data_IF_117362910093
#
_entry.id   IF_117362910093
#
_cell.length_a   1.000
_cell.length_b   1.000
_cell.length_c   1.000
_cell.angle_alpha   90.00
_cell.angle_beta   90.00
_cell.angle_gamma   90.00
#
_symmetry.space_group_name_H-M   'P 1'
#
loop_
_entity.id
_entity.type
_entity.pdbx_description
1 polymer ?
#
# COMPACT_ATOMS: atom_id res chain seq x y z
N UNK A 1 -2.14 -31.64 -11.02
CA UNK A 1 -2.86 -30.80 -10.12
C UNK A 1 -3.24 -29.91 -10.74
N UNK A 2 -4.77 -29.67 -10.89
CA UNK A 2 -5.07 -28.31 -11.31
C UNK A 2 -5.17 -27.21 -11.04
N UNK A 3 -4.46 -26.11 -11.79
CA UNK A 3 -4.30 -24.50 -10.95
C UNK A 3 -5.61 -24.00 -10.10
N UNK A 4 -5.64 -23.45 -9.32
CA UNK A 4 -6.87 -22.84 -8.52
C UNK A 4 -7.14 -21.43 -9.39
N UNK A 5 -8.14 -21.43 -9.52
CA UNK A 5 -8.44 -20.01 -10.45
C UNK A 5 -8.42 -19.14 -10.00
N UNK A 6 -7.13 -18.51 -11.30
CA UNK A 6 -6.80 -16.57 -10.86
C UNK A 6 -7.98 -15.45 -10.69
N UNK A 7 -7.59 -15.13 -9.38
CA UNK A 7 -8.66 -13.72 -10.10
C UNK A 7 -8.60 -12.10 -10.15
N UNK A 8 -8.88 -12.35 -11.61
CA UNK A 8 -8.32 -11.31 -12.32
C UNK A 8 -9.15 -9.90 -12.39
N UNK A 9 -10.52 -10.33 -11.28
CA UNK A 9 -10.95 -8.45 -11.26
C UNK A 9 -10.34 -8.19 -9.97
N UNK A 10 -10.10 -9.18 -9.02
CA UNK A 10 -9.23 -8.73 -7.68
C UNK A 10 -7.64 -7.78 -8.03
N UNK A 11 -7.11 -8.42 -9.40
CA UNK A 11 -5.27 -7.92 -9.74
C UNK A 11 -6.05 -6.75 -10.70
N UNK A 12 -7.36 -6.38 -11.02
CA UNK A 12 -7.43 -5.12 -11.65
C UNK A 12 -8.02 -4.19 -10.73
N UNK A 13 -8.80 -4.54 -9.75
CA UNK A 13 -9.23 -3.79 -8.72
C UNK A 13 -7.99 -3.31 -7.58
N UNK A 14 -6.93 -3.89 -7.81
CA UNK A 14 -5.57 -3.66 -6.97
C UNK A 14 -5.02 -2.14 -7.48
N UNK A 15 -4.50 -2.66 -9.16
CA UNK A 15 -4.60 -1.90 -9.87
C UNK A 15 -4.81 -0.21 -9.83
N UNK A 16 -6.65 -0.38 -9.97
CA UNK A 16 -7.24 0.67 -9.21
C UNK A 16 -6.90 1.46 -8.22
N UNK A 17 -7.03 0.88 -7.25
CA UNK A 17 -6.61 0.90 -5.64
C UNK A 17 -5.03 1.55 -5.83
N UNK A 18 -4.53 1.81 -6.45
CA UNK A 18 -2.71 2.25 -6.63
C UNK A 18 -3.02 3.34 -7.19
N UNK A 19 -3.98 3.79 -8.69
CA UNK A 19 -3.85 4.87 -8.99
C UNK A 19 -4.56 5.63 -8.41
N UNK A 20 -5.28 5.39 -7.34
CA UNK A 20 -6.39 6.41 -6.79
C UNK A 20 -4.94 6.82 -5.66
N UNK A 21 -4.24 5.89 -4.54
CA UNK A 21 -3.22 6.32 -4.44
C UNK A 21 -2.01 7.20 -4.58
N UNK A 22 -1.70 6.80 -6.08
CA UNK A 22 -0.98 8.40 -6.79
C UNK A 22 -1.80 9.46 -6.75
N UNK A 23 -3.45 9.35 -7.07
CA UNK A 23 -3.72 10.18 -7.32
C UNK A 23 -4.16 11.19 -5.85
N UNK A 24 -4.35 10.82 -4.70
CA UNK A 24 -4.37 11.06 -3.40
C UNK A 24 -2.65 11.50 -2.91
N UNK A 25 -1.73 11.14 -3.54
CA UNK A 25 -0.33 12.11 -3.18
C UNK A 25 -0.27 13.19 -4.05
N UNK A 26 -0.88 13.75 -5.58
CA UNK A 26 -0.69 14.63 -5.72
C UNK A 26 -1.53 15.93 -4.64
N UNK A 27 -3.07 15.08 -4.16
CA UNK A 27 -3.42 16.57 -3.23
C UNK A 27 -2.64 16.37 -1.43
N UNK A 28 -1.73 15.56 -1.52
CA UNK A 28 -1.26 15.55 -0.39
C UNK A 28 0.04 16.01 -0.35
N UNK A 29 0.31 16.27 -1.41
CA UNK A 29 1.51 17.67 -2.40
C UNK A 29 1.18 18.76 -2.17
N UNK A 30 -0.07 19.37 -2.16
CA UNK A 30 -0.38 20.60 -2.27
C UNK A 30 -0.46 20.91 -0.60
N UNK A 31 -1.21 20.39 -0.08
CA UNK A 31 -1.67 20.42 1.47
C UNK A 31 0.20 20.64 2.44
N UNK A 32 0.83 19.74 1.87
CA UNK A 32 2.40 19.81 2.33
C UNK A 32 3.42 21.25 1.83
N UNK A 33 3.05 21.45 0.55
CA UNK A 33 3.83 22.37 0.05
C UNK A 33 3.36 23.55 0.32
N UNK A 34 2.50 23.90 0.81
CA UNK A 34 1.49 25.39 1.45
C UNK A 34 1.75 25.07 2.98
N UNK A 35 1.89 23.72 3.39
CA UNK A 35 2.03 23.85 4.83
C UNK A 35 0.28 23.84 5.66
N UNK A 36 -0.59 23.67 4.90
CA UNK A 36 -1.77 23.64 5.27
C UNK A 36 -2.56 22.11 6.03
N UNK A 37 -3.26 22.06 6.73
CA UNK A 37 -4.45 20.92 7.23
C UNK A 37 -4.81 20.05 6.16
N UNK A 38 -4.74 19.09 6.59
CA UNK A 38 -5.21 17.69 5.05
C UNK A 38 -6.61 17.91 4.87
N UNK A 39 -7.23 18.87 5.35
CA UNK A 39 -9.33 18.71 5.46
C UNK A 39 -9.22 19.08 4.11
N UNK A 40 -8.53 18.69 2.65
CA UNK A 40 -9.06 18.72 1.57
C UNK A 40 -8.77 17.51 0.62
N UNK A 41 -8.29 16.77 1.27
CA UNK A 41 -7.74 15.68 1.04
C UNK A 41 -9.12 14.53 0.24
N UNK A 42 -8.50 13.78 -0.59
CA UNK A 42 -9.87 12.72 -0.58
C UNK A 42 -8.89 10.94 0.19
N UNK A 43 -9.52 10.30 0.16
CA UNK A 43 -9.34 9.04 0.91
C UNK A 43 -8.73 8.02 -0.08
N UNK A 44 -7.84 8.21 -0.91
CA UNK A 44 -7.04 7.88 -1.72
C UNK A 44 -5.93 6.67 -0.78
N UNK A 45 -5.41 6.95 0.42
CA UNK A 45 -4.40 6.33 1.42
C UNK A 45 -5.22 5.16 1.46
N UNK A 46 -6.61 5.08 1.56
CA UNK A 46 -7.17 3.65 2.36
C UNK A 46 -6.74 2.82 1.39
N UNK A 47 -6.54 3.07 -0.14
CA UNK A 47 -5.64 2.06 -0.94
C UNK A 47 -4.84 0.66 -0.56
N UNK A 48 -4.05 1.58 0.83
CA UNK A 48 -3.07 0.74 1.50
C UNK A 48 -4.17 -0.42 2.43
N UNK A 49 -5.23 -0.14 3.26
CA UNK A 49 -5.93 -0.90 3.59
C UNK A 49 -6.32 -2.23 2.68
N UNK A 50 -6.58 -1.66 1.57
CA UNK A 50 -7.11 -2.37 0.54
C UNK A 50 -6.39 -3.49 0.39
N UNK A 51 -4.89 -2.97 0.46
CA UNK A 51 -3.89 -4.24 -0.03
C UNK A 51 -3.34 -5.32 0.99
N UNK A 52 -3.64 -4.22 2.18
CA UNK A 52 -3.26 -5.38 3.61
C UNK A 52 -4.92 -6.48 3.27
N UNK A 53 -5.96 -5.91 3.28
CA UNK A 53 -6.83 -6.84 3.40
C UNK A 53 -7.08 -8.22 2.14
N UNK A 54 -6.52 -7.56 0.91
CA UNK A 54 -6.47 -8.22 -0.87
C UNK A 54 -5.26 -9.00 -0.21
N UNK A 55 -4.16 -8.85 0.43
CA UNK A 55 -2.77 -9.79 0.96
C UNK A 55 -3.32 -10.89 1.60
N UNK A 56 -4.11 -10.64 2.44
CA UNK A 56 -4.43 -11.72 3.65
C UNK A 56 -5.28 -12.37 2.94
N UNK A 57 -6.42 -12.45 1.76
CA UNK A 57 -7.31 -12.86 1.58
C UNK A 57 -6.51 -13.65 0.44
N UNK A 58 -5.64 -13.20 -0.63
CA UNK A 58 -4.57 -13.91 -1.25
C UNK A 58 -3.64 -14.81 -0.79
N UNK A 59 -3.23 -14.52 0.10
CA UNK A 59 -2.55 -15.50 0.65
C UNK A 59 -3.03 -16.55 1.48
N UNK A 60 -3.91 -16.10 2.23
CA UNK A 60 -4.88 -17.48 2.40
C UNK A 60 -5.29 -18.46 1.26
N UNK A 61 -5.98 -17.95 0.42
CA UNK A 61 -6.31 -18.54 -0.69
C UNK A 61 -4.84 -19.34 -1.37
N UNK A 62 -4.01 -18.44 -1.28
CA UNK A 62 -2.82 -19.07 -2.11
C UNK A 62 -2.58 -20.63 -1.30
N UNK A 63 -2.76 -20.63 0.15
CA UNK A 63 -1.04 -21.25 0.92
C UNK A 63 -1.90 -21.92 2.03
N UNK A 64 -3.05 -21.69 2.37
CA UNK A 64 -4.16 -23.03 3.48
C UNK A 64 -3.95 -24.13 3.20
N UNK A 65 -4.26 -24.80 2.11
CA UNK A 65 -4.61 -26.04 1.61
C UNK A 65 -3.15 -26.63 1.20
N UNK A 66 -1.81 -25.65 1.77
CA UNK A 66 -0.49 -26.15 1.07
C UNK A 66 0.21 -26.54 2.43
N UNK A 67 -0.16 -26.33 3.71
CA UNK A 67 0.50 -26.34 4.70
C UNK A 67 0.50 -27.99 5.14
N UNK A 68 1.49 -28.74 5.69
CA UNK A 68 1.47 -30.00 5.89
C UNK A 68 1.26 -30.65 4.67
N UNK A 69 1.61 -30.41 3.55
CA UNK A 69 1.47 -31.16 2.16
C UNK A 69 2.50 -31.10 1.52
N UNK A 70 3.84 -30.55 2.11
CA UNK A 70 5.04 -30.26 1.67
C UNK A 70 5.65 -28.58 1.42
N UNK A 71 4.65 -28.21 1.92
CA UNK A 71 5.19 -26.42 1.85
C UNK A 71 5.61 -26.49 3.44
N UNK A 72 6.99 -26.19 3.23
CA UNK A 72 7.74 -25.36 4.86
C UNK A 72 7.56 -24.16 4.83
N UNK A 73 7.73 -23.67 5.99
CA UNK A 73 7.98 -21.95 6.88
C UNK A 73 8.41 -21.31 6.05
N UNK A 74 10.42 -21.63 5.57
CA UNK A 74 11.10 -21.93 4.84
C UNK A 74 10.93 -21.37 3.11
N UNK A 75 10.04 -22.45 2.88
CA UNK A 75 9.75 -22.70 1.09
C UNK A 75 8.34 -21.34 1.02
N UNK A 76 7.63 -21.30 2.27
CA UNK A 76 6.84 -20.05 2.11
C UNK A 76 7.56 -18.74 2.11
N UNK A 77 8.57 -18.38 2.77
CA UNK A 77 9.25 -16.80 3.24
C UNK A 77 10.10 -17.03 1.50
N UNK A 78 10.89 -18.00 1.32
CA UNK A 78 11.51 -17.71 -0.06
C UNK A 78 11.01 -16.79 -1.18
N UNK A 79 8.92 -17.85 -1.08
CA UNK A 79 7.98 -17.72 -2.18
C UNK A 79 7.98 -15.66 -2.29
N UNK A 80 7.56 -15.88 -0.73
CA UNK A 80 7.17 -14.18 -0.30
C UNK A 80 8.14 -13.63 -1.02
N UNK A 81 9.63 -13.54 -0.30
CA UNK A 81 11.06 -12.85 -1.00
C UNK A 81 11.04 -12.16 -2.38
N UNK A 82 11.28 -13.50 -2.79
CA UNK A 82 10.93 -13.52 -4.63
C UNK A 82 9.83 -12.77 -4.98
N UNK A 83 8.87 -12.67 -4.63
CA UNK A 83 7.67 -12.10 -4.81
C UNK A 83 7.73 -10.99 -4.70
N UNK A 84 8.31 -10.31 -3.47
CA UNK A 84 8.22 -8.81 -3.30
C UNK A 84 9.86 -7.99 -3.34
N UNK A 85 10.42 -8.79 -3.04
CA UNK A 85 11.71 -8.10 -2.41
C UNK A 85 12.25 -7.24 -3.81
N UNK A 86 12.43 -7.83 -4.76
CA UNK A 86 12.89 -7.69 -6.36
C UNK A 86 12.51 -5.76 -6.18
N UNK A 87 11.48 -5.56 -5.88
CA UNK A 87 10.54 -4.09 -5.70
C UNK A 87 11.08 -3.38 -5.06
N UNK A 88 11.64 -3.63 -3.54
CA UNK A 88 11.84 -2.93 -2.67
C UNK A 88 13.47 -2.60 -2.90
N UNK A 89 14.38 -3.34 -3.10
CA UNK A 89 15.88 -2.71 -3.89
C UNK A 89 15.35 -2.13 -5.18
N UNK A 90 14.69 -1.97 -5.96
CA UNK A 90 14.59 -1.28 -7.21
C UNK A 90 14.32 0.49 -6.42
N UNK A 91 12.75 0.20 -5.78
CA UNK A 91 12.37 1.33 -4.99
C UNK A 91 13.33 1.96 -4.28
N UNK A 92 13.93 1.33 -3.43
CA UNK A 92 15.19 2.09 -2.49
C UNK A 92 15.96 3.10 -3.65
N UNK A 93 16.83 2.55 -4.97
CA UNK A 93 17.60 2.89 -5.81
C UNK A 93 17.21 3.98 -6.67
N UNK A 94 15.67 3.51 -7.03
CA UNK A 94 15.25 5.21 -7.49
C UNK A 94 14.61 6.05 -6.85
N UNK A 95 14.41 6.01 -5.55
CA UNK A 95 15.08 6.79 -4.66
C UNK A 95 15.74 7.81 -4.09
N UNK A 96 16.50 6.86 -3.72
CA UNK A 96 18.46 7.53 -3.46
C UNK A 96 18.70 8.19 -5.53
N UNK A 97 18.40 7.87 -6.74
CA UNK A 97 18.38 8.80 -7.45
C UNK A 97 17.46 9.82 -7.77
N UNK A 98 16.20 9.78 -7.30
CA UNK A 98 15.50 11.04 -7.24
C UNK A 98 16.29 12.13 -6.14
N UNK A 99 15.98 11.63 -4.92
CA UNK A 99 16.67 12.41 -3.90
C UNK A 99 18.10 13.06 -4.34
N UNK A 100 19.11 12.70 -5.22
CA UNK A 100 19.92 13.52 -5.55
C UNK A 100 19.95 14.29 -6.58
N UNK A 101 18.67 13.67 -7.92
CA UNK A 101 18.11 14.79 -8.52
C UNK A 101 17.44 16.11 -7.91
N UNK A 102 16.96 15.84 -6.67
CA UNK A 102 16.29 16.52 -5.74
C UNK A 102 17.15 17.56 -5.27
N UNK A 103 18.96 17.02 -5.17
CA UNK A 103 19.80 18.75 -4.55
C UNK A 103 19.72 17.99 -3.31
N UNK A 104 19.90 17.00 -3.02
CA UNK A 104 20.19 16.16 -1.82
C UNK A 104 20.02 16.92 -0.40
N UNK A 105 18.76 17.41 -0.40
CA UNK A 105 18.27 18.22 0.53
C UNK A 105 17.45 17.68 1.57
N UNK A 106 17.40 18.05 3.14
CA UNK A 106 16.43 17.71 3.76
C UNK A 106 15.27 18.99 3.72
N UNK A 107 14.09 19.04 4.02
CA UNK A 107 12.71 19.55 3.84
C UNK A 107 13.00 20.90 4.64
N UNK A 108 13.65 20.69 5.69
CA UNK A 108 14.55 21.83 6.71
C UNK A 108 15.40 22.99 5.85
N UNK A 109 15.96 22.07 4.70
CA UNK A 109 16.70 22.92 3.47
C UNK A 109 18.50 22.39 4.02
N UNK A 110 18.52 22.37 5.06
CA UNK A 110 19.83 21.23 5.15
C UNK A 110 20.32 20.38 4.06
N UNK A 111 21.61 20.19 3.60
CA UNK A 111 22.17 19.22 2.84
C UNK A 111 22.56 17.86 3.82
N UNK A 112 22.22 16.78 3.02
CA UNK A 112 22.64 15.47 3.47
C UNK A 112 23.83 15.03 2.85
N UNK A 113 24.59 14.65 3.61
CA UNK A 113 25.78 14.30 2.96
C UNK A 113 25.68 12.36 2.14
N UNK A 114 26.37 12.00 1.33
CA UNK A 114 26.49 11.30 0.30
C UNK A 114 26.37 9.71 0.88
N UNK A 115 27.47 9.68 2.06
CA UNK A 115 27.22 8.78 2.84
C UNK A 115 25.83 8.46 3.52
N UNK A 116 25.50 9.23 4.37
CA UNK A 116 23.86 8.89 4.79
C UNK A 116 22.83 8.55 3.44
N UNK A 117 23.50 8.69 2.26
CA UNK A 117 22.18 8.97 1.56
C UNK A 117 22.64 7.44 0.85
N UNK A 118 23.68 6.81 0.97
CA UNK A 118 24.08 5.29 0.90
C UNK A 118 23.88 4.83 2.29
N UNK A 119 23.53 5.31 3.09
CA UNK A 119 23.35 4.00 4.18
C UNK A 119 21.53 4.13 4.05
N UNK A 120 20.79 5.11 3.94
CA UNK A 120 19.68 4.81 3.83
C UNK A 120 18.99 4.09 2.83
N UNK A 121 19.98 4.23 1.40
CA UNK A 121 19.19 3.49 0.57
C UNK A 121 19.57 1.59 0.90
N UNK A 122 20.83 1.24 1.61
CA UNK A 122 21.01 0.42 2.29
C UNK A 122 19.98 -0.27 3.27
N UNK A 123 19.94 0.51 4.10
CA UNK A 123 18.70 0.23 5.04
C UNK A 123 17.21 -0.03 4.50
N UNK A 124 16.88 0.78 3.42
CA UNK A 124 16.06 0.64 2.50
C UNK A 124 15.76 -0.57 1.70
N UNK A 125 16.90 -0.90 1.32
CA UNK A 125 16.73 -2.85 0.31
C UNK A 125 16.54 -3.66 1.32
N UNK A 126 17.28 -3.53 2.97
CA UNK A 126 17.39 -4.45 3.63
C UNK A 126 15.79 -4.56 4.61
N UNK A 127 14.74 -3.05 4.11
CA UNK A 127 13.27 -3.23 5.12
C UNK A 127 13.88 -3.06 6.56
N UNK A 128 14.67 -2.56 6.50
CA UNK A 128 15.29 -1.59 7.68
C UNK A 128 15.30 0.14 7.91
N UNK A 129 13.81 -0.11 9.07
CA UNK A 129 13.56 1.79 9.26
C UNK A 129 14.31 2.58 9.41
N UNK A 130 14.35 3.48 9.75
CA UNK A 130 15.25 4.84 10.35
C UNK A 130 14.28 5.31 11.46
N UNK A 131 15.09 5.45 12.14
CA UNK A 131 14.91 6.25 13.49
C UNK A 131 14.26 7.73 13.32
N UNK A 132 13.75 8.20 13.86
CA UNK A 132 13.48 10.05 13.41
C UNK A 132 14.67 10.62 14.11
N UNK A 133 15.85 11.23 13.13
CA UNK A 133 16.22 11.65 13.58
C UNK A 133 17.66 11.27 13.32
N UNK A 134 17.65 10.18 13.06
CA UNK A 134 18.68 9.70 12.71
C UNK A 134 19.29 10.12 11.26
N UNK A 135 21.10 9.90 11.33
CA UNK A 135 21.60 10.85 9.76
C UNK A 135 21.08 9.86 8.93
N UNK A 136 20.43 8.51 8.81
CA UNK A 136 20.09 7.99 7.57
C UNK A 136 18.28 8.68 7.38
N UNK A 137 18.37 9.21 7.94
CA UNK A 137 16.37 9.57 8.07
C UNK A 137 16.95 11.40 7.12
N UNK A 138 17.28 10.88 5.69
CA UNK A 138 17.65 11.98 4.97
C UNK A 138 16.91 13.08 4.54
N UNK A 139 15.27 13.06 4.83
CA UNK A 139 14.43 14.17 4.43
C UNK A 139 14.83 14.90 5.71
N UNK A 140 14.98 14.21 6.62
CA UNK A 140 14.40 15.06 8.51
C UNK A 140 12.65 14.90 8.72
N UNK A 141 11.90 15.00 8.13
CA UNK A 141 10.91 14.22 8.10
C UNK A 141 10.41 12.96 9.20
N UNK A 142 10.76 12.43 9.82
CA UNK A 142 11.15 11.17 10.74
C UNK A 142 10.23 9.60 9.80
N UNK A 143 10.38 10.21 8.95
CA UNK A 143 9.93 8.59 7.62
C UNK A 143 10.91 7.40 8.17
N UNK A 144 9.98 6.66 8.13
CA UNK A 144 10.64 4.95 8.44
C UNK A 144 12.19 4.84 7.12
N UNK A 145 11.34 5.21 5.84
CA UNK A 145 12.02 4.95 4.62
C UNK A 145 11.91 6.48 3.35
N UNK A 146 13.12 7.16 4.23
CA UNK A 146 12.87 9.04 3.55
C UNK A 146 13.38 8.93 2.22
N UNK A 147 13.88 7.68 1.84
CA UNK A 147 14.06 7.79 0.10
C UNK A 147 12.74 7.44 -0.48
N UNK A 148 11.65 6.57 -0.05
CA UNK A 148 10.52 6.00 -0.52
C UNK A 148 9.71 5.98 0.45
N UNK A 149 8.85 7.10 1.18
CA UNK A 149 7.66 6.54 2.09
C UNK A 149 7.00 5.64 2.28
N UNK A 150 5.96 4.92 0.96
CA UNK A 150 5.34 3.84 1.16
C UNK A 150 5.79 2.90 1.52
N UNK A 151 7.34 2.53 1.41
CA UNK A 151 7.83 1.27 1.93
C UNK A 151 7.71 0.90 3.28
N UNK A 152 6.91 1.88 4.09
CA UNK A 152 6.80 1.48 5.30
C UNK A 152 5.59 0.23 5.65
N UNK A 153 4.76 0.74 4.34
CA UNK A 153 3.61 -0.33 3.82
C UNK A 153 3.96 -1.70 3.91
N UNK A 154 5.23 -1.99 3.03
CA UNK A 154 6.20 -3.04 2.90
C UNK A 154 6.80 -3.61 3.51
N UNK A 155 7.39 -3.14 5.03
CA UNK A 155 7.53 -3.50 6.00
C UNK A 155 6.57 -4.26 7.34
N UNK A 156 4.97 -3.52 6.62
CA UNK A 156 4.37 -4.28 7.67
C UNK A 156 3.08 -5.59 7.01
N UNK A 157 4.01 -5.59 5.69
CA UNK A 157 3.09 -6.39 5.08
C UNK A 157 4.38 -7.75 4.90
N UNK A 158 5.30 -7.56 5.95
CA UNK A 158 6.31 -8.74 5.92
C UNK A 158 5.85 -9.13 6.98
N UNK A 159 5.60 -8.18 7.89
CA UNK A 159 5.34 -8.50 9.22
C UNK A 159 4.15 -9.33 9.34
N UNK A 160 3.03 -9.32 8.19
CA UNK A 160 1.70 -9.90 8.27
C UNK A 160 2.03 -11.10 7.80
N UNK A 161 3.09 -11.20 6.99
CA UNK A 161 3.58 -12.78 6.35
C UNK A 161 4.21 -13.68 7.50
N UNK A 162 4.94 -12.30 8.03
CA UNK A 162 5.45 -13.39 9.53
C UNK A 162 4.48 -13.79 10.09
N UNK A 163 3.07 -13.00 11.00
CA UNK A 163 2.04 -13.73 11.75
C UNK A 163 1.03 -15.02 10.50
N UNK A 164 0.78 -14.72 9.34
CA UNK A 164 0.73 -15.36 9.36
C UNK A 164 1.14 -16.70 8.77
N UNK A 165 2.13 -17.11 8.81
CA UNK A 165 3.22 -18.41 8.51
C UNK A 165 3.14 -18.87 10.05
N UNK A 166 3.60 -18.17 10.94
CA UNK A 166 3.57 -18.59 12.20
C UNK A 166 2.74 -19.12 13.01
N UNK A 167 1.85 -18.03 13.16
CA UNK A 167 0.25 -17.92 13.98
C UNK A 167 -0.79 -18.04 13.27
N UNK A 168 -0.90 -17.11 12.38
CA UNK A 168 -2.77 -16.89 12.21
C UNK A 168 -3.17 -18.07 11.24
N UNK A 169 -2.18 -18.60 10.36
CA UNK A 169 -2.73 -19.68 9.56
C UNK A 169 -3.52 -21.15 11.05
N UNK A 170 -2.47 -21.30 11.80
CA UNK A 170 -2.90 -22.31 12.84
C UNK A 170 -3.96 -21.79 13.75
N UNK A 171 -4.70 -20.67 14.11
CA UNK A 171 -6.00 -20.28 14.52
C UNK A 171 -6.88 -20.99 13.84
N UNK A 172 -8.15 -21.80 14.30
CA UNK A 172 -9.11 -22.00 14.47
C UNK A 172 -10.09 -21.34 13.86
N UNK A 173 -11.49 -21.05 13.09
CA UNK A 173 -12.12 -20.31 12.37
C UNK A 173 -12.94 -19.29 13.85
N UNK A 174 -12.77 -20.00 14.71
CA UNK A 174 -13.38 -19.19 16.15
C UNK A 174 -12.59 -18.56 16.84
N UNK A 175 -10.96 -19.22 17.03
CA UNK A 175 -9.97 -18.24 17.43
C UNK A 175 -9.55 -17.06 16.35
N UNK A 176 -9.65 -16.78 14.69
CA UNK A 176 -9.47 -15.89 13.88
C UNK A 176 -10.55 -14.46 14.36
N UNK A 177 -11.78 -15.52 14.30
CA UNK A 177 -13.03 -14.75 14.81
C UNK A 177 -12.99 -13.51 15.75
N UNK A 178 -12.18 -14.19 16.88
CA UNK A 178 -12.31 -13.18 18.31
C UNK A 178 -10.99 -12.64 17.98
N UNK A 179 -9.80 -12.93 16.85
CA UNK A 179 -8.57 -12.26 17.13
C UNK A 179 -9.20 -10.60 16.35
N UNK A 180 -10.08 -10.96 15.05
CA UNK A 180 -10.30 -10.09 14.62
C UNK A 180 -11.52 -8.52 15.20
N UNK A 181 -12.11 -9.56 16.33
CA UNK A 181 -13.02 -8.76 17.29
C UNK A 181 -11.97 -7.64 17.93
N UNK A 182 -10.90 -8.41 18.48
CA UNK A 182 -10.09 -7.70 19.63
C UNK A 182 -9.96 -6.28 18.39
N UNK A 183 -9.23 -6.95 17.24
CA UNK A 183 -8.60 -5.65 16.32
C UNK A 183 -9.31 -4.73 15.37
N UNK A 184 -10.53 -5.00 15.47
CA UNK A 184 -12.18 -4.36 15.00
C UNK A 184 -11.99 -2.75 16.10
N UNK A 185 -12.23 -3.22 17.36
CA UNK A 185 -12.61 -2.69 18.72
C UNK A 185 -10.84 -1.88 18.33
N UNK A 186 -9.98 -2.24 18.44
CA UNK A 186 -8.83 -1.34 18.69
C UNK A 186 -8.37 -0.67 17.69
N UNK A 187 -9.14 -1.12 15.99
CA UNK A 187 -8.65 0.12 15.21
C UNK A 187 -9.79 1.06 15.19
N UNK A 188 -11.16 0.75 15.30
CA UNK A 188 -12.29 1.51 15.32
C UNK A 188 -11.91 2.67 16.82
N UNK A 189 -11.35 1.91 18.02
CA UNK A 189 -10.90 2.88 19.22
C UNK A 189 -9.88 4.35 18.40
N UNK A 190 -9.05 3.46 17.76
CA UNK A 190 -7.63 4.56 17.67
C UNK A 190 -8.34 5.79 16.64
N UNK A 191 -9.28 5.33 15.60
CA UNK A 191 -9.52 6.04 14.40
C UNK A 191 -10.57 6.87 14.72
N UNK A 192 -11.44 6.58 16.10
CA UNK A 192 -12.46 7.54 16.01
C UNK A 192 -12.56 8.62 17.09
N UNK A 193 -11.41 8.13 17.60
CA UNK A 193 -10.74 9.07 19.48
C UNK A 193 -9.44 9.64 18.43
N UNK A 194 -9.02 9.80 17.32
CA UNK A 194 -7.88 10.02 16.56
C UNK A 194 -6.73 10.12 18.22
N UNK A 195 -5.90 9.06 18.25
CA UNK A 195 -5.34 8.65 19.03
C UNK A 195 -3.74 9.20 18.04
N UNK A 196 -3.54 9.22 16.72
CA UNK A 196 -2.48 9.80 16.18
C UNK A 196 -2.76 11.64 16.15
N UNK A 197 -3.50 11.81 16.39
CA UNK A 197 -3.80 13.47 16.14
C UNK A 197 -3.77 14.64 14.77
N UNK A 198 -3.75 13.04 13.54
CA UNK A 198 -3.98 13.55 12.38
C UNK A 198 -5.30 13.47 11.82
N UNK A 199 -6.38 13.01 12.36
CA UNK A 199 -7.66 13.60 12.02
C UNK A 199 -7.79 12.34 10.83
N UNK A 200 -6.90 11.43 11.07
CA UNK A 200 -6.86 10.26 10.24
C UNK A 200 -6.40 8.67 10.27
N UNK A 201 -7.17 7.66 9.87
CA UNK A 201 -5.64 6.47 10.32
C UNK A 201 -4.35 6.25 9.30
N UNK A 202 -4.03 7.36 9.21
CA UNK A 202 -2.86 7.84 8.25
C UNK A 202 -1.06 7.58 9.21
N UNK A 203 -1.02 6.02 9.51
CA UNK A 203 -0.33 6.16 10.32
C UNK A 203 0.47 4.77 10.06
N UNK A 204 1.63 4.84 10.20
CA UNK A 204 2.66 3.61 10.24
C UNK A 204 3.78 3.80 9.52
N UNK A 205 4.36 5.86 9.50
CA UNK A 205 5.14 5.76 8.46
C UNK A 205 6.72 6.68 9.31
N UNK A 206 6.38 6.74 10.42
CA UNK A 206 7.46 6.86 11.44
C UNK A 206 7.89 5.79 12.33
N UNK A 207 8.69 5.79 12.88
CA UNK A 207 9.09 4.97 13.70
C UNK A 207 8.91 5.26 15.26
N UNK A 208 7.78 5.96 15.45
CA UNK A 208 7.84 6.06 17.54
C UNK A 208 6.28 5.25 17.68
N UNK A 209 6.07 5.37 18.87
CA UNK A 209 5.63 4.41 19.14
C UNK A 209 3.60 4.45 18.79
N UNK A 210 3.02 5.44 18.15
CA UNK A 210 1.95 5.90 18.06
C UNK A 210 1.56 5.14 16.94
N UNK A 211 2.75 5.98 15.92
CA UNK A 211 2.32 5.28 14.44
C UNK A 211 3.34 3.55 14.32
N UNK A 212 4.08 3.04 15.08
CA UNK A 212 4.11 1.98 15.05
C UNK A 212 2.81 0.91 15.53
N UNK A 213 2.42 1.06 16.61
CA UNK A 213 1.36 0.26 17.18
C UNK A 213 0.39 0.76 16.23
N UNK A 214 0.14 1.66 15.53
CA UNK A 214 -1.06 2.19 14.98
C UNK A 214 -0.93 1.42 13.64
N UNK A 215 0.19 1.57 12.81
CA UNK A 215 0.75 0.66 11.87
C UNK A 215 0.14 -0.52 11.65
N UNK A 216 1.02 -0.94 12.84
CA UNK A 216 0.74 -2.70 13.23
C UNK A 216 -0.68 -2.85 13.33
N UNK A 217 -1.68 -2.15 13.89
CA UNK A 217 -2.91 -2.32 13.48
C UNK A 217 -3.74 -2.12 12.31
N UNK A 218 -3.34 -1.45 11.95
CA UNK A 218 -3.89 -0.90 10.50
C UNK A 218 -3.65 -2.29 9.30
N UNK A 219 -2.41 -2.57 9.48
CA UNK A 219 -2.32 -3.93 9.06
C UNK A 219 -2.47 -5.10 9.37
N UNK A 220 -2.65 -5.54 10.96
CA UNK A 220 -3.46 -6.59 10.89
C UNK A 220 -4.84 -6.45 11.03
N UNK A 221 -5.34 -6.14 11.59
CA UNK A 221 -6.85 -5.97 11.13
C UNK A 221 -7.37 -6.15 9.58
N UNK A 222 -7.15 -5.19 8.37
CA UNK A 222 -7.87 -5.64 7.15
C UNK A 222 -7.15 -7.19 6.69
N UNK A 223 -5.66 -7.52 7.40
CA UNK A 223 -4.96 -8.43 6.81
C UNK A 223 -5.87 -9.74 7.34
N UNK A 224 -6.47 -9.80 8.50
CA UNK A 224 -6.99 -10.76 9.07
C UNK A 224 -8.58 -11.07 8.96
N UNK A 225 -9.01 -9.75 8.34
CA UNK A 225 -10.24 -9.61 7.66
C UNK A 225 -10.65 -10.45 6.58
N UNK A 226 -9.16 -10.15 5.65
CA UNK A 226 -8.91 -10.92 4.01
C UNK A 226 -9.04 -12.04 4.49
N UNK A 227 -8.43 -13.05 5.65
CA UNK A 227 -8.10 -13.97 5.62
C UNK A 227 -9.38 -14.90 6.18
N UNK A 228 -10.31 -13.90 6.66
CA UNK A 228 -11.51 -14.39 7.02
C UNK A 228 -12.50 -14.38 5.96
N UNK A 229 -12.24 -13.28 5.08
CA UNK A 229 -13.47 -13.86 4.03
C UNK A 229 -13.12 -14.65 3.02
N UNK A 230 -11.23 -15.32 3.00
CA UNK A 230 -10.92 -16.13 2.39
C UNK A 230 -11.91 -17.36 2.51
N UNK A 231 -12.09 -17.32 3.57
CA UNK A 231 -12.40 -18.93 4.40
C UNK A 231 -13.63 -19.37 4.33
N UNK A 232 -14.32 -18.06 4.66
CA UNK A 232 -15.93 -18.55 4.71
C UNK A 232 -16.31 -17.93 2.71
N UNK A 233 -15.27 -17.92 2.22
CA UNK A 233 -15.80 -17.27 0.68
C UNK A 233 -16.43 -18.28 -0.16
N UNK A 234 -18.13 -18.09 -0.34
CA UNK A 234 -18.64 -18.78 -1.34
C UNK A 234 -18.94 -18.00 -2.53
N UNK A 235 -18.41 -17.79 -4.11
CA UNK A 235 -18.66 -17.33 -4.88
C UNK A 235 -20.14 -16.68 -5.40
N UNK A 236 -20.63 -15.59 -5.81
CA UNK A 236 -22.06 -15.05 -5.86
C UNK A 236 -22.34 -14.89 -7.51
N UNK A 237 -23.28 -15.53 -8.36
CA UNK A 237 -23.29 -15.42 -9.29
C UNK A 237 -24.01 -14.00 -10.13
N UNK A 238 -22.65 -13.06 -9.94
CA UNK A 238 -23.20 -11.67 -11.10
C UNK A 238 -22.20 -11.16 -11.92
N UNK A 239 -22.84 -10.77 -12.72
CA UNK A 239 -22.17 -9.77 -13.88
C UNK A 239 -21.80 -8.16 -13.67
N UNK A 240 -21.21 -7.88 -14.74
CA UNK A 240 -20.54 -6.51 -14.65
C UNK A 240 -20.02 -6.18 -13.25
N UNK A 241 -19.45 -7.33 -12.49
CA UNK A 241 -18.86 -6.53 -11.28
C UNK A 241 -17.68 -5.90 -11.06
N UNK A 242 -16.90 -6.14 -12.37
CA UNK A 242 -15.53 -5.43 -12.31
C UNK A 242 -16.06 -3.87 -12.45
N UNK A 243 -16.90 -3.67 -13.61
CA UNK A 243 -17.11 -1.84 -13.67
C UNK A 243 -17.52 -1.85 -12.49
N UNK A 244 -18.78 -2.44 -11.94
CA UNK A 244 -19.17 -1.62 -10.28
C UNK A 244 -18.16 -1.65 -9.34
N UNK A 245 -17.31 -2.70 -8.94
CA UNK A 245 -16.54 -2.10 -8.06
C UNK A 245 -15.36 -1.44 -7.88
N UNK A 246 -15.13 -1.19 -9.56
CA UNK A 246 -14.27 0.27 -9.78
C UNK A 246 -14.89 1.24 -9.28
N UNK A 247 -16.18 1.49 -9.77
CA UNK A 247 -16.89 2.66 -9.72
C UNK A 247 -17.44 2.89 -8.30
N UNK A 248 -17.24 1.78 -7.18
CA UNK A 248 -17.49 2.02 -5.91
C UNK A 248 -16.20 2.11 -5.55
N UNK A 249 -15.14 1.47 -5.55
CA UNK A 249 -13.76 2.05 -4.98
C UNK A 249 -13.34 3.53 -5.16
N UNK A 250 -13.75 4.00 -6.57
CA UNK A 250 -13.49 5.54 -7.07
C UNK A 250 -14.64 6.43 -6.02
N UNK A 251 -15.81 6.14 -6.26
CA UNK A 251 -16.75 6.64 -5.53
C UNK A 251 -16.60 6.78 -3.70
N UNK A 252 -15.77 5.98 -3.13
CA UNK A 252 -15.17 5.77 -1.81
C UNK A 252 -13.89 6.32 -1.27
N UNK A 253 -13.05 6.24 -2.64
CA UNK A 253 -11.65 7.59 -2.17
C UNK A 253 -12.19 8.73 -2.63
N UNK A 254 -13.22 8.89 -3.19
CA UNK A 254 -13.39 10.62 -3.81
C UNK A 254 -13.90 11.60 -2.83
N UNK A 255 -14.63 10.78 -2.14
CA UNK A 255 -14.90 11.19 -0.13
C UNK A 255 -14.19 12.59 0.23
N UNK A 256 -14.35 13.51 0.08
CA UNK A 256 -13.46 14.57 0.81
C UNK A 256 -12.96 14.47 2.34
N UNK A 257 -12.04 15.24 3.03
CA UNK A 257 -11.92 14.76 4.40
C UNK A 257 -13.06 14.85 5.07
N UNK A 258 -13.69 14.41 6.30
CA UNK A 258 -15.15 14.39 6.76
C UNK A 258 -14.50 15.05 8.49
N UNK A 259 -15.04 16.25 8.81
CA UNK A 259 -14.70 17.73 10.18
C UNK A 259 -15.23 16.26 11.18
N UNK A 260 -14.54 16.69 12.15
CA UNK A 260 -14.84 16.65 13.50
C UNK A 260 -16.17 16.64 13.75
N UNK A 261 -16.98 15.89 14.97
CA UNK A 261 -17.92 16.65 15.54
C UNK A 261 -17.67 16.00 17.13
N UNK A 262 -17.33 17.53 17.58
CA UNK A 262 -16.62 17.16 18.90
C UNK A 262 -15.44 16.55 18.84
N UNK A 263 -15.76 15.43 19.83
CA UNK A 263 -14.72 14.53 20.40
C UNK A 263 -14.43 13.73 19.10
N UNK A 264 -15.50 13.38 18.60
CA UNK A 264 -15.21 12.45 17.65
C UNK A 264 -14.76 12.79 16.47
N UNK A 265 -14.17 11.91 15.78
CA UNK A 265 -12.95 11.67 14.67
C UNK A 265 -14.09 11.28 13.60
N UNK A 266 -15.08 12.39 12.93
CA UNK A 266 -15.85 11.44 12.19
C UNK A 266 -15.29 11.33 10.53
N UNK A 267 -13.71 11.78 10.23
CA UNK A 267 -13.17 11.37 9.51
C UNK A 267 -12.73 9.62 9.55
N UNK A 268 -12.22 9.26 10.82
CA UNK A 268 -11.84 8.11 11.64
C UNK A 268 -13.34 7.21 11.55
N UNK A 269 -14.47 7.49 11.52
CA UNK A 269 -15.80 7.05 11.33
C UNK A 269 -16.05 6.91 9.96
N UNK A 270 -15.82 7.28 9.11
CA UNK A 270 -16.01 7.23 7.67
C UNK A 270 -14.47 6.23 7.25
N UNK A 271 -13.63 6.41 7.32
CA UNK A 271 -12.66 5.27 7.53
C UNK A 271 -12.83 3.64 7.68
N UNK A 272 -13.24 3.56 8.58
CA UNK A 272 -13.94 2.53 9.12
C UNK A 272 -14.87 1.76 8.49
N UNK A 273 -15.88 2.54 8.52
CA UNK A 273 -16.72 2.05 7.34
C UNK A 273 -16.32 1.44 6.11
N UNK A 274 -15.37 2.40 5.26
CA UNK A 274 -14.79 1.92 4.31
C UNK A 274 -14.56 0.58 4.44
N UNK A 275 -13.56 0.43 5.87
CA UNK A 275 -12.34 -0.48 5.72
C UNK A 275 -13.30 -2.21 6.24
N UNK A 276 -14.04 -1.33 7.26
CA UNK A 276 -15.18 -2.57 8.04
C UNK A 276 -16.10 -3.66 6.83
N UNK A 277 -17.00 -2.38 5.80
CA UNK A 277 -17.95 -2.86 5.49
C UNK A 277 -17.85 -2.80 3.88
N UNK A 278 -17.34 -2.19 3.16
CA UNK A 278 -17.18 -1.53 1.76
C UNK A 278 -16.05 -2.39 0.95
N UNK A 279 -15.00 -2.17 1.82
CA UNK A 279 -13.78 -3.53 1.16
C UNK A 279 -13.81 -4.55 1.40
N UNK A 280 -14.34 -5.57 2.44
CA UNK A 280 -14.94 -6.91 2.62
C UNK A 280 -16.07 -6.71 1.22
N UNK A 281 -16.74 -6.37 1.06
CA UNK A 281 -18.05 -6.32 -0.03
C UNK A 281 -17.15 -6.39 -1.48
N UNK A 282 -16.20 -5.62 -1.85
CA UNK A 282 -15.83 -5.40 -3.21
C UNK A 282 -14.95 -6.66 -3.32
N UNK A 283 -13.71 -6.91 -2.06
CA UNK A 283 -12.98 -8.44 -2.50
C UNK A 283 -14.16 -9.30 -2.52
N UNK A 284 -15.06 -9.79 -1.78
CA UNK A 284 -15.91 -10.79 -2.09
C UNK A 284 -16.89 -10.45 -3.71
N UNK A 285 -17.07 -9.58 -4.33
CA UNK A 285 -17.47 -9.55 -5.34
C UNK A 285 -16.40 -9.33 -6.29
N UNK A 286 -15.59 -9.13 -6.11
CA UNK A 286 -14.55 -9.01 -7.28
C UNK A 286 -13.92 -10.67 -7.41
N UNK A 287 -13.76 -11.15 -6.21
CA UNK A 287 -13.33 -12.74 -6.10
C UNK A 287 -14.26 -13.57 -6.65
N UNK A 288 -15.70 -13.01 -6.40
CA UNK A 288 -17.07 -14.24 -7.02
C UNK A 288 -17.40 -13.86 -8.41
N UNK A 289 -16.70 -12.77 -9.36
CA UNK A 289 -16.69 -12.39 -10.84
C UNK A 289 -15.67 -12.77 -11.73
N UNK A 290 -15.77 -13.16 -13.02
CA UNK A 290 -15.11 -13.35 -14.01
C UNK A 290 -15.50 -12.48 -14.66
N UNK A 291 -13.98 -11.79 -15.58
CA UNK A 291 -14.29 -10.97 -16.72
C UNK A 291 -14.77 -11.85 -18.25
N UNK A 292 -15.38 -11.59 -18.80
CA UNK A 292 -15.66 -12.57 -19.60
C UNK A 292 -15.85 -12.15 -21.18
N UNK A 293 -15.28 -10.53 -21.69
CA UNK A 293 -15.06 -10.01 -22.15
C UNK A 293 -13.47 -9.32 -22.68
N UNK A 294 -12.87 -9.29 -23.87
CA UNK A 294 -11.27 -9.23 -24.27
C UNK A 294 -11.20 -7.83 -23.38
N UNK A 295 -11.97 -7.00 -23.18
CA UNK A 295 -11.32 -5.47 -22.86
C UNK A 295 -11.19 -5.32 -22.00
N UNK A 296 -12.48 -5.97 -20.72
CA UNK A 296 -12.30 -6.16 -19.49
C UNK A 296 -11.32 -6.68 -18.61
N UNK A 297 -10.76 -7.54 -19.13
CA UNK A 297 -9.87 -8.76 -19.15
C UNK A 297 -8.57 -8.23 -19.34
N UNK A 298 -8.38 -7.57 -20.44
CA UNK A 298 -7.15 -6.66 -21.25
C UNK A 298 -6.38 -5.88 -19.77
N UNK A 299 -7.84 -4.79 -19.49
CA UNK A 299 -7.73 -3.99 -18.52
C UNK A 299 -7.32 -4.56 -16.97
N UNK A 300 -7.96 -5.49 -16.76
CA UNK A 300 -7.27 -6.53 -15.28
C UNK A 300 -6.05 -6.68 -15.39
N UNK A 301 -5.90 -7.10 -16.34
CA UNK A 301 -4.72 -7.92 -16.28
C UNK A 301 -3.72 -6.59 -16.23
N UNK A 302 -3.71 -5.61 -17.10
CA UNK A 302 -2.66 -4.18 -17.61
C UNK A 302 -2.87 -3.79 -15.73
N UNK A 303 -3.74 -3.46 -15.60
CA UNK A 303 -3.85 -2.66 -13.92
C UNK A 303 -3.11 -3.57 -12.89
N UNK A 304 -3.40 -4.91 -13.05
CA UNK A 304 -2.87 -5.98 -12.22
C UNK A 304 -1.29 -6.21 -12.23
N UNK A 305 -0.78 -5.85 -13.42
CA UNK A 305 0.53 -6.41 -13.73
C UNK A 305 1.54 -5.08 -13.29
N UNK A 306 0.61 -3.44 -13.40
CA UNK A 306 1.51 -2.46 -13.19
C UNK A 306 1.28 -1.94 -11.56
N UNK A 307 0.21 -2.30 -10.47
CA UNK A 307 -0.16 -2.28 -9.69
C UNK A 307 1.15 -2.24 -8.64
N UNK A 308 1.75 -3.50 -8.15
CA UNK A 308 2.39 -3.21 -7.75
C UNK A 308 3.88 -2.24 -7.70
N UNK A 309 4.50 -2.49 -9.02
CA UNK A 309 5.20 -1.59 -9.34
C UNK A 309 5.09 -0.15 -9.32
N UNK A 310 3.56 0.48 -9.82
CA UNK A 310 3.39 1.96 -9.66
C UNK A 310 4.05 2.24 -8.23
N UNK A 311 2.58 0.76 -6.95
CA UNK A 311 2.57 1.54 -5.69
C UNK A 311 4.13 1.95 -5.25
N UNK A 312 5.25 0.98 -5.64
CA UNK A 312 6.77 1.03 -5.05
C UNK A 312 7.72 2.36 -6.03
N UNK A 313 7.41 2.63 -6.98
CA UNK A 313 8.06 3.67 -7.85
C UNK A 313 7.19 5.41 -8.06
N UNK A 314 5.89 5.17 -7.85
CA UNK A 314 5.81 6.72 -8.04
C UNK A 314 6.04 7.86 -6.71
N UNK A 315 6.26 7.55 -5.74
CA UNK A 315 6.56 8.43 -4.72
C UNK A 315 8.05 9.08 -4.95
N UNK A 316 8.91 8.35 -4.98
CA UNK A 316 10.47 9.25 -5.73
C UNK A 316 10.16 9.98 -6.59
N UNK A 317 8.90 10.04 -7.30
CA UNK A 317 8.76 11.14 -8.26
C UNK A 317 7.85 12.12 -7.54
N UNK A 318 7.04 11.86 -6.50
CA UNK A 318 6.45 12.67 -5.80
C UNK A 318 7.11 13.71 -5.02
N UNK A 319 7.93 13.23 -4.80
CA UNK A 319 9.10 13.42 -4.00
C UNK A 319 9.89 15.34 -4.94
N UNK A 320 9.85 15.05 -5.86
CA UNK A 320 10.31 15.85 -6.81
C UNK A 320 9.29 16.81 -7.10
N UNK A 321 8.15 16.27 -7.12
CA UNK A 321 6.56 17.23 -7.40
C UNK A 321 6.71 18.00 -6.18
N UNK A 322 6.77 17.77 -4.85
CA UNK A 322 6.39 18.40 -3.80
C UNK A 322 7.62 19.56 -4.06
N UNK A 323 9.13 19.08 -4.19
CA UNK A 323 10.04 20.41 -4.14
C UNK A 323 9.41 21.15 -5.24
N UNK A 324 9.00 20.48 -6.50
CA UNK A 324 8.46 21.73 -7.53
C UNK A 324 7.29 22.51 -7.04
N UNK A 325 6.53 21.96 -6.46
CA UNK A 325 5.45 23.03 -5.65
C UNK A 325 5.76 23.64 -4.84
N UNK A 326 6.89 23.66 -3.93
CA UNK A 326 7.05 24.22 -2.84
C UNK A 326 7.87 25.71 -3.57
N UNK A 327 8.52 25.48 -4.28
CA UNK A 327 9.81 26.12 -5.10
C UNK A 327 8.72 27.25 -6.10
N UNK A 328 7.77 26.83 -6.77
CA UNK A 328 6.52 27.87 -7.81
C UNK A 328 5.63 27.86 -6.92
N UNK A 329 5.27 27.91 -5.64
CA UNK A 329 4.08 28.20 -4.75
C UNK A 329 2.88 27.84 -5.51
N UNK A 330 2.39 26.66 -6.39
CA UNK A 330 2.00 26.17 -7.24
C UNK A 330 1.02 25.20 -5.86
N UNK A 331 0.00 25.22 -5.20
CA UNK A 331 -0.57 24.67 -4.58
C UNK A 331 -1.98 24.26 -4.58
N UNK A 332 -2.26 24.41 -5.81
CA UNK A 332 -3.83 23.91 -6.64
C UNK A 332 -3.28 23.40 -7.76
N UNK A 333 -4.57 22.34 -8.37
CA UNK A 333 -4.67 21.33 -9.34
C UNK A 333 -4.78 22.63 -10.66
N UNK A 334 -5.51 23.46 -10.43
CA UNK A 334 -5.81 24.52 -11.80
C UNK A 334 -4.35 25.29 -12.09
N UNK A 335 -3.42 25.85 -11.21
CA UNK A 335 -2.67 26.17 -11.32
C UNK A 335 -1.11 25.41 -12.14
N UNK A 336 -0.98 23.94 -11.50
CA UNK A 336 -0.51 23.10 -12.36
C UNK A 336 -0.50 21.38 -12.77
N UNK A 337 -2.06 21.93 -13.21
CA UNK A 337 -2.58 20.53 -14.12
C UNK A 337 -1.51 19.76 -15.01
N UNK A 338 -0.54 20.57 -15.92
CA UNK A 338 -0.15 19.89 -16.73
C UNK A 338 1.04 19.07 -16.15
N UNK A 339 1.39 20.00 -15.47
CA UNK A 339 3.27 18.77 -14.80
C UNK A 339 2.53 17.94 -13.56
N UNK A 340 1.14 17.74 -12.87
CA UNK A 340 0.50 16.57 -12.48
C UNK A 340 0.11 15.54 -13.62
N UNK A 341 -0.28 15.99 -14.88
CA UNK A 341 -0.35 14.66 -15.61
C UNK A 341 0.87 14.44 -16.00
N UNK A 342 2.42 14.91 -16.16
CA UNK A 342 3.14 14.88 -16.46
C UNK A 342 3.78 13.50 -14.99
N UNK A 343 3.44 13.93 -13.74
CA UNK A 343 3.73 13.28 -12.81
C UNK A 343 3.32 11.95 -12.79
N UNK A 344 2.08 11.76 -13.26
CA UNK A 344 1.06 10.48 -13.39
C UNK A 344 1.64 9.62 -14.40
N UNK A 345 2.11 10.21 -15.25
CA UNK A 345 2.80 9.62 -16.62
C UNK A 345 4.11 9.31 -16.63
N UNK A 346 4.82 9.98 -16.10
CA UNK A 346 6.04 9.19 -15.57
C UNK A 346 5.96 8.33 -14.14
N UNK A 347 4.75 8.89 -13.62
CA UNK A 347 4.84 7.10 -12.89
C UNK A 347 4.29 6.36 -12.93
N UNK A 348 3.74 6.22 -14.21
CA UNK A 348 3.44 4.79 -15.20
C UNK A 348 4.09 4.48 -16.14
N UNK A 349 4.77 5.28 -16.86
CA UNK A 349 5.93 4.74 -17.93
C UNK A 349 6.92 4.00 -16.95
N UNK A 350 7.20 4.51 -15.66
CA UNK A 350 8.03 3.90 -14.29
C UNK A 350 7.94 2.87 -14.10
N UNK A 351 6.49 2.68 -13.39
CA UNK A 351 6.09 1.41 -13.20
C UNK A 351 6.31 -0.02 -14.53
N UNK A 352 5.66 0.73 -15.78
CA UNK A 352 5.87 -0.13 -16.56
C UNK A 352 7.65 -0.95 -17.31
N UNK A 353 8.16 -0.02 -17.47
CA UNK A 353 9.66 -0.27 -17.42
C UNK A 353 9.98 -1.08 -15.91
N UNK A 354 9.88 -0.99 -14.76
CA UNK A 354 10.49 -1.45 -13.76
C UNK A 354 9.90 -2.90 -14.21
N UNK A 355 8.42 -3.22 -13.89
CA UNK A 355 8.00 -4.36 -14.37
C UNK A 355 8.53 -5.08 -15.29
N UNK A 356 8.56 -4.58 -16.57
CA UNK A 356 9.20 -5.45 -17.57
C UNK A 356 10.75 -5.68 -17.50
N UNK A 357 11.98 -4.44 -17.33
CA UNK A 357 12.80 -4.80 -17.26
C UNK A 357 13.86 -5.29 -16.08
N UNK A 358 12.78 -5.17 -14.59
CA UNK A 358 13.41 -5.22 -13.52
C UNK A 358 12.96 -6.81 -12.89
N UNK A 359 11.22 -6.64 -12.48
CA UNK A 359 10.29 -7.20 -11.76
C UNK A 359 10.31 -8.60 -12.23
N UNK A 360 9.81 -8.57 -13.27
CA UNK A 360 9.07 -10.04 -14.13
C UNK A 360 11.12 -10.85 -14.68
N UNK A 361 11.94 -10.25 -15.21
CA UNK A 361 13.68 -10.79 -14.81
C UNK A 361 13.84 -11.54 -13.72
N UNK A 362 13.86 -10.59 -12.58
CA UNK A 362 14.53 -10.88 -10.99
C UNK A 362 13.82 -11.84 -10.56
N UNK A 363 12.30 -12.09 -10.77
CA UNK A 363 11.43 -13.19 -9.75
C UNK A 363 11.80 -14.51 -10.92
N UNK A 364 11.84 -14.48 -12.21
CA UNK A 364 11.79 -15.37 -12.68
C UNK A 364 13.17 -15.79 -12.81
N UNK A 365 14.17 -15.54 -12.52
CA UNK A 365 15.51 -16.02 -12.33
C UNK A 365 15.76 -16.28 -11.12
N UNK A 366 15.25 -15.35 -10.05
CA UNK A 366 15.06 -15.85 -8.05
C UNK A 366 14.22 -17.27 -8.22
N UNK A 367 13.74 -17.31 -9.12
CA UNK A 367 12.67 -18.68 -8.90
C UNK A 367 13.26 -19.79 -9.66
N UNK A 368 14.03 -19.63 -10.31
CA UNK A 368 14.38 -20.83 -10.88
C UNK A 368 15.67 -21.04 -10.14
N UNK A 369 16.42 -20.19 -9.44
CA UNK A 369 17.85 -20.33 -8.73
C UNK A 369 17.47 -21.10 -7.04
N UNK A 370 16.02 -20.26 -6.71
CA UNK A 370 16.09 -20.67 -4.97
C UNK A 370 15.22 -21.04 -5.07
N UNK A 371 13.73 -21.14 -5.87
CA UNK A 371 12.06 -21.71 -5.90
C UNK A 371 12.19 -22.82 -5.85
N UNK A 372 12.72 -23.67 -5.95
CA UNK A 372 12.86 -25.43 -5.87
C UNK A 372 12.62 -25.73 -4.17
#
# INVERSE_FOLDING_TARGET
MNSKPHFNILDGLRGAAALMVVWYHVFEGFAFAEGSAITTFNHGYLGVDFFFMLSGFVISYAYDDRWGKGLSTWDFFKRRLIRLHPMVVLGAVIGTISFLIGGSLRWDGAETSLGWVMVAMLMGMLLLPAWPGAGYDVRGNGEMYSLNGPTWSLFFEYIGNIMYALFLRRLSGRGLAILEILLCGAMVSFAVTDVSGYGMIGVGWTLDTVNFLGGFIRMMFPFTMGMVLRREFKPLKVRGIFWIAIALLFALFSVPYVPACGNICMNGVYEMFCVMVFFPIIIWLGASGATTDKISTGICKFLGDISYPLYVVHYPVMYLFYQWLIKNEAYTLGSCWPIVLGVIATSLLLAWCSMKFWETPARKWLGEKFGK
#
